data_IF_855802188997
#
_entry.id   IF_855802188997
#
_cell.length_a   1.000
_cell.length_b   1.000
_cell.length_c   1.000
_cell.angle_alpha   90.00
_cell.angle_beta   90.00
_cell.angle_gamma   90.00
#
_symmetry.space_group_name_H-M   'P 1'
#
loop_
_entity.id
_entity.type
_entity.pdbx_description
1 polymer ?
#
# COMPACT_ATOMS: atom_id res chain seq x y z
N UNK A 1 -1.73 -11.23 -2.29
CA UNK A 1 -2.17 -11.27 -4.16
C UNK A 1 -2.86 -9.59 -3.58
N UNK A 2 -2.29 -9.10 -5.15
CA UNK A 2 -2.73 -7.37 -5.25
C UNK A 2 -3.53 -7.07 -6.22
N UNK A 3 -4.31 -5.61 -5.85
CA UNK A 3 -5.11 -5.12 -7.28
C UNK A 3 -4.79 -4.85 -8.57
N UNK A 4 -3.44 -4.96 -8.76
CA UNK A 4 -3.50 -5.13 -10.49
C UNK A 4 -3.82 -6.58 -11.24
N UNK A 5 -4.30 -6.33 -11.88
CA UNK A 5 -5.57 -7.09 -12.85
C UNK A 5 -5.27 -6.96 -13.91
N UNK A 6 -5.42 -7.85 -14.98
CA UNK A 6 -5.87 -7.43 -16.78
C UNK A 6 -7.34 -7.30 -16.78
N UNK A 7 -7.74 -6.31 -17.59
CA UNK A 7 -9.13 -6.39 -17.89
C UNK A 7 -8.93 -5.87 -19.21
N UNK A 8 -9.98 -7.13 -20.30
CA UNK A 8 -9.49 -6.98 -21.89
C UNK A 8 -8.10 -6.56 -22.51
N UNK A 9 -7.27 -7.28 -21.90
CA UNK A 9 -6.15 -7.22 -22.61
C UNK A 9 -5.29 -6.13 -21.91
N UNK A 10 -5.68 -4.87 -21.38
CA UNK A 10 -5.64 -4.08 -20.57
C UNK A 10 -5.27 -4.15 -19.00
N UNK A 11 -3.51 -3.87 -18.45
CA UNK A 11 -3.16 -3.56 -16.77
C UNK A 11 -3.84 -2.48 -16.57
N UNK A 12 -4.61 -2.87 -15.13
CA UNK A 12 -5.16 -2.12 -13.98
C UNK A 12 -4.25 -2.00 -13.60
N UNK A 13 -4.34 -0.61 -12.33
CA UNK A 13 -3.62 -0.78 -11.16
C UNK A 13 -5.21 -0.29 -10.77
N UNK A 14 -6.26 -1.25 -9.60
CA UNK A 14 -7.20 -1.21 -9.19
C UNK A 14 -8.65 -0.72 -10.57
N UNK A 15 -8.86 0.51 -10.68
CA UNK A 15 -9.87 0.63 -11.52
C UNK A 15 -9.11 1.57 -12.49
N UNK A 16 -7.95 2.05 -12.64
CA UNK A 16 -7.25 3.20 -13.66
C UNK A 16 -6.05 2.00 -14.56
N UNK A 17 -6.29 2.12 -15.95
CA UNK A 17 -4.94 1.92 -16.59
C UNK A 17 -3.83 2.31 -16.06
N UNK A 18 -3.12 1.58 -15.98
CA UNK A 18 -1.34 1.50 -16.11
C UNK A 18 -0.88 2.55 -17.35
N UNK A 19 -1.15 2.24 -18.45
CA UNK A 19 -1.31 3.14 -19.86
C UNK A 19 -1.32 4.29 -19.52
N UNK A 20 -2.72 4.90 -18.90
CA UNK A 20 -3.11 5.91 -18.45
C UNK A 20 -1.78 6.94 -18.07
N UNK A 21 -1.69 6.15 -16.70
CA UNK A 21 -0.34 6.84 -15.59
C UNK A 21 0.82 6.67 -16.03
N UNK A 22 1.33 6.15 -17.15
CA UNK A 22 2.58 5.73 -17.96
C UNK A 22 2.66 7.24 -19.10
N UNK A 23 1.36 7.22 -19.70
CA UNK A 23 1.47 8.30 -20.76
C UNK A 23 1.54 9.86 -19.59
N UNK A 24 0.80 10.10 -18.50
CA UNK A 24 0.75 11.13 -17.75
C UNK A 24 1.83 11.33 -17.18
N UNK A 25 2.34 10.39 -16.22
CA UNK A 25 4.07 10.62 -15.41
C UNK A 25 5.26 10.08 -16.17
N UNK A 26 5.22 9.76 -17.31
CA UNK A 26 6.21 9.06 -18.15
C UNK A 26 7.16 7.88 -17.24
N UNK A 27 7.91 7.52 -18.07
CA UNK A 27 8.70 6.25 -17.34
C UNK A 27 9.82 6.24 -17.51
N UNK A 28 10.62 5.63 -15.97
CA UNK A 28 9.83 4.57 -14.93
C UNK A 28 8.97 5.01 -14.02
N UNK A 29 8.08 4.15 -13.88
CA UNK A 29 7.39 4.84 -13.13
C UNK A 29 6.86 3.54 -11.54
N UNK A 30 6.87 4.01 -10.75
CA UNK A 30 6.23 2.80 -9.47
C UNK A 30 4.87 2.92 -9.27
N UNK A 31 3.78 2.19 -9.37
CA UNK A 31 2.46 2.56 -8.96
C UNK A 31 2.35 1.66 -7.85
N UNK A 32 1.64 1.61 -6.50
CA UNK A 32 1.22 1.46 -5.36
C UNK A 32 0.02 1.50 -5.87
N UNK A 33 -0.76 0.12 -4.97
CA UNK A 33 -2.36 0.19 -4.93
C UNK A 33 -2.49 0.39 -3.33
N UNK A 34 -3.95 0.91 -3.02
CA UNK A 34 -4.32 1.73 -1.89
C UNK A 34 -5.07 0.66 -1.15
N UNK A 35 -5.91 0.22 -2.24
CA UNK A 35 -6.62 -1.54 -1.49
C UNK A 35 -5.94 -2.53 -1.17
N UNK A 36 -4.93 -2.71 -1.98
CA UNK A 36 -4.00 -3.64 -2.15
C UNK A 36 -3.12 -3.60 -0.44
N UNK A 37 -2.52 -2.31 -0.08
CA UNK A 37 -1.72 -2.05 1.15
C UNK A 37 -2.77 -1.94 2.06
N UNK A 38 -4.25 -0.83 2.45
CA UNK A 38 -5.06 -1.49 3.35
C UNK A 38 -5.56 -2.93 3.63
N UNK A 39 -5.81 -3.26 2.78
CA UNK A 39 -6.14 -5.08 3.14
C UNK A 39 -5.28 -6.09 3.68
N UNK A 40 -3.93 -5.47 2.82
CA UNK A 40 -2.79 -6.57 4.06
C UNK A 40 -2.37 -5.59 5.03
N UNK A 41 -2.80 -4.95 5.35
CA UNK A 41 -2.57 -4.10 6.78
C UNK A 41 -3.91 -4.74 7.54
N UNK A 42 -5.16 -4.81 7.42
CA UNK A 42 -6.63 -5.20 7.86
C UNK A 42 -6.51 -6.82 8.20
N UNK A 43 -5.79 -7.43 7.12
CA UNK A 43 -5.42 -8.86 7.61
C UNK A 43 -5.04 -9.25 9.06
N UNK A 44 -3.57 -8.19 9.01
CA UNK A 44 -2.64 -8.54 10.04
C UNK A 44 -3.52 -7.98 10.86
N UNK A 45 -4.41 -6.81 11.21
CA UNK A 45 -5.08 -6.38 12.47
C UNK A 45 -6.19 -7.56 12.83
N UNK A 46 -6.68 -8.10 11.95
CA UNK A 46 -7.70 -8.84 12.43
C UNK A 46 -7.37 -10.33 13.19
N UNK A 47 -6.33 -10.94 12.12
CA UNK A 47 -5.40 -11.97 13.00
C UNK A 47 -5.13 -11.86 14.10
N UNK A 48 -5.24 -10.79 14.79
CA UNK A 48 -4.88 -10.17 16.21
C UNK A 48 -6.03 -9.41 17.19
N UNK A 49 -7.24 -9.93 16.49
CA UNK A 49 -8.49 -9.36 17.17
C UNK A 49 -8.52 -10.38 18.16
N UNK A 50 -9.27 -9.71 19.34
CA UNK A 50 -9.35 -9.81 20.48
C UNK A 50 -7.92 -10.02 21.55
N UNK A 51 -6.58 -9.75 20.96
CA UNK A 51 -5.58 -9.29 21.89
C UNK A 51 -5.06 -7.83 21.92
N UNK A 52 -4.63 -7.16 23.06
CA UNK A 52 -4.31 -6.10 22.92
C UNK A 52 -2.77 -5.89 21.60
N UNK A 53 -2.82 -4.98 20.63
CA UNK A 53 -1.93 -4.97 19.71
C UNK A 53 -1.30 -3.78 19.04
N UNK A 54 -0.40 -3.48 18.77
CA UNK A 54 -0.75 -2.33 17.36
C UNK A 54 0.64 -2.95 16.45
N UNK A 55 0.16 -2.87 15.19
CA UNK A 55 0.78 -3.36 13.93
C UNK A 55 1.99 -1.59 13.52
N UNK A 56 3.14 -2.44 14.13
CA UNK A 56 3.87 -0.92 13.39
C UNK A 56 4.71 -1.78 12.21
N UNK A 57 4.34 -0.90 10.93
CA UNK A 57 4.85 -1.01 9.39
C UNK A 57 7.00 -0.63 9.59
N UNK A 58 7.28 -1.61 8.83
CA UNK A 58 8.92 -1.44 9.35
C UNK A 58 8.79 -0.57 8.13
N UNK A 59 9.46 1.09 7.96
CA UNK A 59 9.21 2.10 7.37
C UNK A 59 10.46 1.67 5.95
N UNK A 60 11.40 0.89 6.41
CA UNK A 60 12.69 0.84 5.65
C UNK A 60 12.05 -0.38 4.08
N UNK A 61 10.91 -0.63 4.54
CA UNK A 61 10.28 -1.52 3.39
C UNK A 61 10.01 -0.67 2.15
N UNK A 62 8.69 0.33 2.70
CA UNK A 62 8.36 1.53 1.73
C UNK A 62 8.48 2.72 2.22
N UNK A 63 9.48 3.84 2.43
CA UNK A 63 9.16 4.80 3.41
C UNK A 63 8.23 6.00 3.06
N UNK A 64 7.37 5.85 1.63
CA UNK A 64 6.57 6.72 0.64
C UNK A 64 5.62 7.56 2.02
N UNK A 65 5.46 8.54 2.39
CA UNK A 65 4.23 9.21 3.17
C UNK A 65 3.46 9.18 3.07
N UNK A 66 2.45 8.92 1.72
CA UNK A 66 1.44 8.90 1.47
C UNK A 66 0.94 7.42 1.81
N UNK A 67 2.07 6.08 2.33
CA UNK A 67 1.89 5.18 2.49
C UNK A 67 1.91 4.94 3.71
N UNK A 68 3.13 5.30 4.31
CA UNK A 68 2.52 5.81 6.03
C UNK A 68 1.37 6.66 6.65
N UNK A 69 0.92 7.65 6.07
CA UNK A 69 -0.34 8.46 6.12
C UNK A 69 -1.54 7.55 5.90
N UNK A 70 -1.41 6.24 5.34
CA UNK A 70 -2.55 5.85 4.94
C UNK A 70 -2.30 4.46 6.03
N UNK A 71 -1.38 3.54 6.65
CA UNK A 71 -1.34 2.93 7.94
C UNK A 71 -1.70 3.72 9.33
N UNK A 72 -0.97 4.82 9.52
CA UNK A 72 -0.96 5.63 10.29
C UNK A 72 -2.81 5.92 10.79
N UNK A 73 -4.03 6.37 9.55
CA UNK A 73 -5.17 6.94 10.02
C UNK A 73 -5.89 5.19 10.00
N UNK A 74 -5.25 4.51 9.76
CA UNK A 74 -6.25 2.79 10.35
C UNK A 74 -5.38 2.72 11.43
N UNK A 75 -4.35 3.11 12.21
CA UNK A 75 -4.27 2.67 13.74
C UNK A 75 -2.83 2.10 13.71
N UNK A 76 -2.51 1.86 12.62
CA UNK A 76 -0.69 1.54 12.65
C UNK A 76 -0.10 2.73 13.21
N UNK A 77 1.23 1.81 14.02
CA UNK A 77 2.71 2.49 14.32
C UNK A 77 3.39 2.55 12.91
N UNK A 78 4.68 2.51 13.41
CA UNK A 78 5.68 2.90 12.21
C UNK A 78 7.03 2.19 13.65
N UNK A 79 8.08 1.39 12.78
CA UNK A 79 9.08 0.66 12.94
C UNK A 79 9.90 1.48 12.14
N UNK A 80 10.99 2.21 12.77
CA UNK A 80 12.02 3.24 12.51
C UNK A 80 13.07 3.03 12.72
N UNK A 81 14.07 3.05 12.07
CA UNK A 81 15.33 2.29 11.96
C UNK A 81 16.95 4.00 11.75
N UNK A 82 16.13 5.50 11.97
CA UNK A 82 17.05 6.51 11.82
C UNK A 82 16.11 7.59 11.95
N UNK A 83 16.86 8.84 12.39
CA UNK A 83 16.03 9.71 13.13
C UNK A 83 15.47 11.15 11.27
N UNK A 84 14.97 10.43 10.58
CA UNK A 84 14.70 10.32 9.27
C UNK A 84 12.86 10.86 9.27
#
# INVERSE_FOLDING_TARGET
MHFFRYKRNELFAEDVPVKRLAEKYGTPLYIYSYKTLLRHFRAYENAFNGYPHIICFALKSNSNLSILRLFAKNGGGADIVSGG
#
